data_IF_726666118063
#
_entry.id   IF_726666118063
#
_cell.length_a   1.000
_cell.length_b   1.000
_cell.length_c   1.000
_cell.angle_alpha   90.00
_cell.angle_beta   90.00
_cell.angle_gamma   90.00
#
_symmetry.space_group_name_H-M   'P 1'
#
loop_
_entity.id
_entity.type
_entity.pdbx_description
1 polymer ?
#
# COMPACT_ATOMS: atom_id res chain seq x y z
N UNK A 1 23.46 -7.26 30.21
CA UNK A 1 22.94 -8.92 29.49
C UNK A 1 22.44 -9.61 30.83
N UNK A 2 21.89 -10.66 30.36
CA UNK A 2 21.19 -11.62 31.39
C UNK A 2 22.17 -12.52 32.15
N UNK A 3 22.15 -12.72 33.65
CA UNK A 3 23.09 -13.51 33.88
C UNK A 3 22.92 -15.45 33.13
N UNK A 4 23.68 -15.81 33.23
CA UNK A 4 23.62 -17.34 32.41
C UNK A 4 23.06 -18.25 33.17
N UNK A 5 22.76 -18.52 34.49
CA UNK A 5 22.05 -19.02 35.58
C UNK A 5 20.67 -18.89 35.33
N UNK A 6 20.23 -17.76 34.90
CA UNK A 6 18.81 -16.70 34.86
C UNK A 6 17.99 -16.72 32.78
N UNK A 7 19.06 -17.14 31.99
CA UNK A 7 19.34 -17.11 30.55
C UNK A 7 17.70 -17.87 29.85
N UNK A 8 18.11 -19.17 31.08
CA UNK A 8 16.27 -20.24 30.71
C UNK A 8 15.49 -19.45 30.71
N UNK A 9 15.53 -19.49 32.17
CA UNK A 9 13.99 -18.66 32.58
C UNK A 9 13.39 -17.52 32.08
N UNK A 10 14.12 -17.02 31.64
CA UNK A 10 13.39 -15.97 30.85
C UNK A 10 12.20 -16.01 29.80
N UNK A 11 12.16 -17.35 29.25
CA UNK A 11 10.82 -18.09 28.52
C UNK A 11 9.93 -18.85 29.20
N UNK A 12 9.77 -18.57 30.79
CA UNK A 12 8.88 -19.36 31.51
C UNK A 12 8.02 -17.65 31.62
N UNK A 13 6.83 -18.12 32.00
CA UNK A 13 5.44 -17.29 32.04
C UNK A 13 5.96 -17.01 33.41
N UNK A 14 5.31 -15.81 33.87
CA UNK A 14 5.12 -15.09 34.50
C UNK A 14 6.70 -14.49 35.72
N UNK A 15 8.42 -15.22 34.80
CA UNK A 15 8.84 -15.01 35.56
C UNK A 15 9.79 -13.65 35.07
N UNK A 16 10.66 -13.20 36.32
CA UNK A 16 10.45 -11.86 36.22
C UNK A 16 12.00 -11.71 36.91
N UNK A 17 13.43 -11.31 36.15
CA UNK A 17 14.68 -11.11 36.77
C UNK A 17 14.22 -9.70 38.06
N UNK A 18 15.07 -10.06 38.97
CA UNK A 18 14.84 -9.17 40.41
C UNK A 18 15.41 -7.86 39.30
N UNK A 19 14.85 -6.84 40.32
CA UNK A 19 15.16 -5.19 39.61
C UNK A 19 16.37 -4.74 40.34
N UNK A 20 16.96 -4.14 39.43
CA UNK A 20 18.06 -2.94 39.44
C UNK A 20 16.98 -1.79 39.85
N UNK A 21 17.64 -1.15 40.67
CA UNK A 21 16.33 -0.09 41.37
C UNK A 21 15.81 1.04 40.64
N UNK A 22 15.88 1.24 39.31
CA UNK A 22 15.63 2.06 39.00
C UNK A 22 14.27 2.62 37.72
N UNK A 23 13.26 1.36 37.58
CA UNK A 23 12.38 1.53 36.47
C UNK A 23 11.11 0.92 37.35
N UNK A 24 9.86 1.99 37.23
CA UNK A 24 9.08 1.85 38.09
C UNK A 24 7.50 1.00 37.03
N UNK A 25 7.83 0.23 36.10
CA UNK A 25 6.64 -0.29 35.38
C UNK A 25 7.17 -2.02 35.39
N UNK A 26 7.01 -3.02 35.98
CA UNK A 26 7.14 -4.13 35.97
C UNK A 26 6.02 -4.65 34.48
N UNK A 27 6.21 -5.20 33.40
CA UNK A 27 5.18 -6.12 32.60
C UNK A 27 4.98 -7.46 33.17
N UNK A 28 4.03 -8.21 33.20
CA UNK A 28 3.35 -9.19 33.38
C UNK A 28 4.44 -10.80 33.41
N UNK A 29 5.31 -10.56 32.72
CA UNK A 29 6.24 -11.53 32.60
C UNK A 29 5.98 -12.97 31.50
N UNK A 30 4.74 -12.56 30.77
CA UNK A 30 4.57 -13.05 29.44
C UNK A 30 5.20 -12.78 28.04
N UNK A 31 5.66 -11.81 27.48
CA UNK A 31 6.08 -11.30 26.39
C UNK A 31 6.99 -12.60 25.99
N UNK A 32 8.16 -12.74 26.48
CA UNK A 32 8.92 -13.90 25.90
C UNK A 32 8.06 -15.51 26.12
N UNK A 33 7.56 -15.53 27.15
CA UNK A 33 6.94 -16.86 26.73
C UNK A 33 5.59 -16.96 25.87
N UNK A 34 5.36 -16.11 25.27
CA UNK A 34 4.49 -15.63 24.09
C UNK A 34 4.98 -15.78 23.03
N UNK A 35 6.16 -15.01 23.12
CA UNK A 35 6.90 -15.84 21.80
C UNK A 35 7.68 -16.82 21.47
N UNK A 36 7.78 -17.52 22.32
CA UNK A 36 8.28 -18.81 22.07
C UNK A 36 6.99 -19.72 21.63
N UNK A 37 5.68 -19.31 22.49
CA UNK A 37 4.80 -20.12 21.90
C UNK A 37 4.32 -20.13 20.74
N UNK A 38 4.41 -18.92 19.96
CA UNK A 38 3.96 -18.62 18.66
C UNK A 38 5.44 -19.06 18.26
N UNK A 39 6.27 -19.32 18.43
CA UNK A 39 7.45 -19.64 17.67
C UNK A 39 7.76 -21.08 17.19
N UNK A 40 7.33 -21.89 18.66
CA UNK A 40 6.99 -23.43 18.48
C UNK A 40 5.89 -23.71 17.66
N UNK A 41 4.86 -22.88 17.74
CA UNK A 41 3.47 -23.54 16.93
C UNK A 41 4.11 -23.27 15.67
N UNK A 42 4.76 -22.70 14.78
CA UNK A 42 5.24 -22.37 13.56
C UNK A 42 6.52 -23.40 13.00
N UNK A 43 6.36 -24.45 14.25
CA UNK A 43 7.80 -25.40 13.95
C UNK A 43 9.12 -25.09 13.59
N UNK A 44 9.44 -23.93 14.94
CA UNK A 44 10.81 -23.31 14.74
C UNK A 44 11.34 -22.90 16.25
N UNK A 45 12.29 -22.29 16.72
CA UNK A 45 13.01 -22.00 17.53
C UNK A 45 13.66 -20.89 17.99
N UNK A 46 13.18 -20.53 19.19
CA UNK A 46 13.29 -19.05 20.07
C UNK A 46 14.67 -18.99 21.47
N UNK A 47 15.49 -18.68 21.19
CA UNK A 47 16.84 -18.40 22.16
C UNK A 47 17.57 -16.95 22.14
N UNK A 48 18.09 -16.81 23.38
CA UNK A 48 18.80 -15.96 23.74
C UNK A 48 20.28 -16.37 23.70
N UNK A 49 21.41 -15.50 23.51
CA UNK A 49 22.56 -15.39 23.57
C UNK A 49 23.01 -13.80 24.64
N UNK A 50 23.53 -13.92 25.77
CA UNK A 50 23.73 -12.89 26.59
C UNK A 50 25.21 -13.21 27.25
N UNK A 51 26.18 -12.08 27.45
CA UNK A 51 26.88 -11.79 28.31
C UNK A 51 26.89 -10.25 29.52
N UNK A 52 26.39 -10.26 30.93
CA UNK A 52 26.24 -9.74 31.95
C UNK A 52 27.50 -8.42 31.47
N UNK A 53 26.47 -7.08 32.04
CA UNK A 53 27.26 -5.94 31.38
C UNK A 53 27.20 -5.37 29.94
N UNK A 54 26.98 -6.43 28.59
CA UNK A 54 27.43 -6.34 27.35
C UNK A 54 25.96 -6.52 26.72
N UNK A 55 25.28 -6.80 26.86
CA UNK A 55 23.93 -7.15 26.88
C UNK A 55 22.85 -8.36 26.30
N UNK A 56 21.91 -8.33 25.53
CA UNK A 56 21.44 -9.76 25.27
C UNK A 56 21.37 -9.63 23.77
N UNK A 57 21.55 -10.81 22.72
CA UNK A 57 20.51 -10.79 21.34
C UNK A 57 19.54 -12.10 21.59
N UNK A 58 18.29 -12.14 20.85
CA UNK A 58 17.39 -13.36 20.98
C UNK A 58 17.57 -13.82 19.38
N UNK A 59 17.32 -14.47 19.42
CA UNK A 59 16.86 -15.45 17.86
C UNK A 59 16.30 -16.21 17.67
N UNK A 60 15.56 -16.25 16.49
CA UNK A 60 14.33 -16.86 16.64
C UNK A 60 14.80 -17.58 14.73
N UNK A 61 14.80 -19.59 14.64
CA UNK A 61 14.89 -19.96 13.38
C UNK A 61 13.25 -20.51 13.37
N UNK A 62 12.64 -20.01 11.83
CA UNK A 62 11.53 -20.53 11.64
C UNK A 62 11.60 -21.30 10.24
N UNK A 63 10.64 -22.55 9.88
CA UNK A 63 10.36 -23.07 8.61
C UNK A 63 9.68 -22.03 7.75
N UNK A 64 9.98 -21.88 7.38
CA UNK A 64 9.32 -21.14 5.89
C UNK A 64 8.89 -21.83 4.58
N UNK A 65 8.09 -21.97 3.87
CA UNK A 65 7.72 -23.15 3.13
C UNK A 65 7.53 -22.14 2.05
N UNK A 66 8.92 -22.31 1.10
CA UNK A 66 9.65 -21.42 0.09
C UNK A 66 8.64 -22.13 -1.17
N UNK A 67 7.99 -21.27 -1.51
CA UNK A 67 7.41 -21.13 -2.87
C UNK A 67 8.25 -21.52 -3.67
N UNK A 68 8.20 -22.26 -4.97
CA UNK A 68 9.24 -22.39 -6.15
C UNK A 68 8.97 -20.89 -6.54
N UNK A 69 10.02 -20.80 -6.89
CA UNK A 69 9.90 -19.07 -7.41
C UNK A 69 8.79 -18.97 -8.95
N UNK A 70 7.85 -18.69 -9.08
CA UNK A 70 6.76 -19.08 -10.18
C UNK A 70 7.57 -18.63 -11.51
N UNK A 71 7.67 -18.99 -12.34
CA UNK A 71 8.51 -18.56 -13.64
C UNK A 71 7.73 -17.46 -14.14
N UNK A 72 8.98 -16.42 -14.28
CA UNK A 72 8.28 -15.50 -14.87
C UNK A 72 7.50 -14.93 -15.72
N UNK A 73 6.58 -14.71 -15.28
CA UNK A 73 5.82 -13.38 -16.80
C UNK A 73 6.69 -12.27 -16.48
N UNK A 74 7.40 -12.12 -17.61
CA UNK A 74 8.47 -11.29 -18.13
C UNK A 74 8.05 -9.96 -16.93
N UNK A 75 9.23 -9.85 -15.83
CA UNK A 75 9.00 -8.63 -14.59
C UNK A 75 9.32 -7.65 -15.46
N UNK A 76 8.48 -6.32 -15.62
CA UNK A 76 8.25 -4.82 -15.87
C UNK A 76 10.19 -5.10 -15.47
N UNK A 77 10.72 -4.87 -16.77
CA UNK A 77 12.07 -4.43 -16.35
C UNK A 77 12.00 -3.29 -16.02
N UNK A 78 13.12 -3.13 -14.59
CA UNK A 78 13.23 -1.93 -13.75
C UNK A 78 13.90 -1.29 -14.71
N UNK A 79 12.94 0.60 -14.19
CA UNK A 79 13.56 1.47 -15.47
C UNK A 79 14.49 1.99 -15.88
N UNK A 80 14.94 1.84 -17.04
CA UNK A 80 16.38 1.55 -17.83
C UNK A 80 17.27 2.94 -17.99
N UNK A 81 16.52 3.84 -16.43
CA UNK A 81 17.50 5.30 -16.22
C UNK A 81 17.66 5.39 -14.38
N UNK A 82 18.45 6.66 -14.11
CA UNK A 82 18.74 6.58 -12.95
C UNK A 82 17.27 6.37 -12.11
N UNK A 83 17.51 5.77 -10.92
CA UNK A 83 16.14 5.62 -9.63
C UNK A 83 16.29 6.43 -9.38
N UNK A 84 14.77 7.24 -8.98
CA UNK A 84 14.06 8.62 -8.54
C UNK A 84 13.51 8.32 -7.32
N UNK A 85 13.94 9.32 -6.38
CA UNK A 85 13.14 8.78 -4.44
C UNK A 85 12.75 10.54 -4.75
N UNK A 86 11.55 10.39 -4.12
CA UNK A 86 11.24 11.81 -3.22
C UNK A 86 11.15 11.13 -1.61
N UNK A 87 12.08 12.05 -1.10
CA UNK A 87 12.18 11.87 0.32
C UNK A 87 11.49 12.76 1.21
N UNK A 88 10.42 11.89 1.99
CA UNK A 88 10.20 13.70 2.94
C UNK A 88 9.87 12.51 4.32
N UNK A 89 11.37 13.11 5.15
CA UNK A 89 11.20 13.10 6.36
C UNK A 89 11.55 13.98 6.96
N UNK A 90 11.07 14.38 8.68
CA UNK A 90 11.16 15.76 9.43
C UNK A 90 12.71 15.13 10.16
N UNK A 91 12.73 14.00 10.78
CA UNK A 91 13.75 13.84 11.62
C UNK A 91 15.25 14.01 10.62
N UNK A 92 16.20 14.95 10.61
CA UNK A 92 17.67 15.14 10.09
C UNK A 92 18.10 14.30 10.18
N UNK A 93 18.23 13.04 11.44
CA UNK A 93 19.32 12.23 11.36
C UNK A 93 18.85 10.85 10.53
N UNK A 94 17.76 10.39 10.63
CA UNK A 94 16.90 9.38 9.84
C UNK A 94 16.78 10.29 8.40
N UNK A 95 16.67 11.28 7.83
CA UNK A 95 16.52 11.77 6.54
C UNK A 95 17.69 11.33 5.75
N UNK A 96 19.08 11.90 6.79
CA UNK A 96 20.37 11.95 6.07
C UNK A 96 20.67 10.25 5.68
N UNK A 97 20.80 9.28 6.74
CA UNK A 97 20.53 7.58 7.03
C UNK A 97 19.94 7.50 5.43
N UNK A 98 18.82 7.55 5.72
CA UNK A 98 18.08 6.92 4.01
C UNK A 98 18.50 7.88 3.06
N UNK A 99 18.65 8.72 3.07
CA UNK A 99 19.65 9.73 1.83
C UNK A 99 20.85 8.37 1.69
N UNK A 100 21.59 8.57 2.12
CA UNK A 100 23.15 8.02 1.92
C UNK A 100 22.21 6.28 1.88
N UNK A 101 21.78 5.91 2.20
CA UNK A 101 21.68 4.50 1.98
C UNK A 101 20.87 4.52 0.14
N UNK A 102 20.20 5.03 -0.11
CA UNK A 102 19.41 5.10 -1.42
C UNK A 102 20.03 5.43 -2.23
N UNK A 103 21.58 6.59 -2.16
CA UNK A 103 22.47 6.99 -2.86
C UNK A 103 23.50 6.55 -3.30
N UNK A 104 24.17 5.40 -2.20
CA UNK A 104 25.03 4.42 -2.34
C UNK A 104 25.03 3.42 -3.34
N UNK A 105 23.52 3.36 -3.90
CA UNK A 105 22.68 2.23 -4.37
C UNK A 105 22.25 3.04 -5.56
N UNK A 106 22.87 4.07 -6.16
CA UNK A 106 22.75 4.99 -7.13
C UNK A 106 21.25 5.46 -7.69
N UNK A 107 20.38 5.68 -6.50
CA UNK A 107 19.28 6.53 -6.50
C UNK A 107 19.53 7.98 -6.53
N UNK A 108 18.73 8.86 -7.10
CA UNK A 108 19.30 10.21 -7.38
C UNK A 108 17.42 10.46 -5.93
N UNK A 109 17.83 11.00 -5.01
CA UNK A 109 17.38 11.45 -4.17
C UNK A 109 16.97 12.73 -3.79
N UNK A 110 15.56 13.16 -4.16
CA UNK A 110 15.03 14.50 -3.78
C UNK A 110 14.28 14.64 -2.75
N UNK A 111 14.29 16.12 -1.84
CA UNK A 111 13.77 16.24 -0.96
C UNK A 111 12.70 17.00 -0.93
N UNK A 112 11.60 16.90 0.12
CA UNK A 112 10.45 17.72 0.40
C UNK A 112 10.14 17.73 1.77
N UNK A 113 10.17 18.88 2.31
CA UNK A 113 9.89 19.30 3.89
C UNK A 113 8.67 19.47 3.90
N UNK A 114 7.04 19.34 3.25
CA UNK A 114 5.97 19.73 3.02
C UNK A 114 5.30 18.42 2.16
N UNK A 115 4.21 18.06 2.33
CA UNK A 115 3.31 17.44 1.78
C UNK A 115 3.13 18.01 0.87
N UNK A 116 2.67 19.24 0.49
CA UNK A 116 1.88 20.10 -0.41
C UNK A 116 2.93 20.49 -1.44
N UNK A 117 4.37 20.96 -1.34
CA UNK A 117 5.31 20.93 -2.01
C UNK A 117 6.19 19.26 -2.69
N UNK A 118 5.51 18.32 -2.23
CA UNK A 118 5.95 17.15 -2.71
C UNK A 118 4.76 16.49 -3.99
N UNK A 119 3.70 17.14 -3.76
CA UNK A 119 2.72 17.26 -4.59
C UNK A 119 3.03 18.08 -5.88
N UNK A 120 3.72 19.32 -5.88
CA UNK A 120 4.33 20.46 -6.58
C UNK A 120 5.59 19.28 -7.44
N UNK A 121 5.96 18.95 -6.90
CA UNK A 121 7.43 17.80 -7.31
C UNK A 121 6.78 17.34 -8.12
N UNK A 122 5.88 16.07 -8.11
CA UNK A 122 5.17 15.18 -8.85
C UNK A 122 4.62 15.87 -10.35
N UNK A 123 4.17 16.67 -10.26
CA UNK A 123 4.10 17.19 -11.51
C UNK A 123 4.43 17.50 -12.72
N UNK A 124 5.71 17.80 -12.71
CA UNK A 124 6.74 18.57 -12.98
C UNK A 124 7.96 17.41 -13.62
N UNK A 125 8.27 16.19 -12.37
CA UNK A 125 9.64 15.02 -12.50
C UNK A 125 8.90 14.34 -12.59
N UNK A 126 9.70 12.75 -13.00
CA UNK A 126 9.21 11.61 -12.97
C UNK A 126 10.36 11.15 -11.61
N UNK A 127 9.57 10.52 -10.73
CA UNK A 127 9.21 9.71 -9.46
C UNK A 127 9.25 8.42 -9.53
N UNK A 128 10.48 7.33 -9.58
CA UNK A 128 9.78 6.14 -9.26
C UNK A 128 9.37 5.45 -7.67
N UNK A 129 10.03 6.68 -6.80
CA UNK A 129 9.09 5.78 -5.69
C UNK A 129 9.22 7.05 -4.86
N UNK A 130 8.47 7.40 -3.25
CA UNK A 130 8.13 7.94 -2.82
C UNK A 130 8.55 7.30 -1.25
N UNK A 131 8.82 7.78 -0.55
CA UNK A 131 9.00 7.81 0.72
C UNK A 131 8.79 8.81 2.01
N UNK A 132 7.85 8.29 2.81
CA UNK A 132 7.47 9.78 3.42
C UNK A 132 7.37 9.41 4.98
N UNK A 133 7.71 9.83 5.79
CA UNK A 133 7.63 9.68 7.29
C UNK A 133 6.11 9.90 7.66
N UNK A 134 5.49 9.22 8.70
CA UNK A 134 4.07 9.59 9.07
C UNK A 134 4.01 11.02 9.71
N UNK A 135 4.72 11.80 10.44
CA UNK A 135 4.83 13.29 10.23
C UNK A 135 5.10 14.57 9.52
N UNK A 136 5.10 15.33 8.72
CA UNK A 136 5.00 15.53 7.52
C UNK A 136 4.97 17.26 8.91
N UNK A 137 5.27 18.12 7.81
CA UNK A 137 5.74 19.89 8.16
C UNK A 137 3.78 19.98 8.08
N UNK A 138 3.66 19.64 7.10
CA UNK A 138 2.03 20.73 6.93
C UNK A 138 1.00 19.38 6.88
N UNK A 139 1.05 17.85 6.59
CA UNK A 139 0.04 17.01 7.01
C UNK A 139 0.84 15.71 7.33
N UNK A 140 -0.79 14.83 8.18
CA UNK A 140 0.26 13.20 8.63
C UNK A 140 0.33 12.60 7.40
N UNK A 141 1.18 11.99 7.02
CA UNK A 141 1.83 10.74 6.31
C UNK A 141 0.89 9.91 5.30
N UNK A 142 -0.25 9.72 6.57
CA UNK A 142 -1.32 9.16 5.47
C UNK A 142 -2.21 9.54 4.84
N UNK A 143 -2.65 11.23 5.47
CA UNK A 143 -3.01 11.78 4.82
C UNK A 143 -2.17 11.77 3.23
N UNK A 144 -1.19 12.46 3.43
CA UNK A 144 -0.12 12.89 1.94
C UNK A 144 -0.20 11.62 0.95
N UNK A 145 -0.06 10.29 1.78
CA UNK A 145 -0.73 9.25 0.81
C UNK A 145 -2.03 8.91 0.20
N UNK A 146 -3.10 9.52 0.72
CA UNK A 146 -4.26 9.83 0.27
C UNK A 146 -4.56 10.75 -0.86
N UNK A 147 -3.94 11.62 -1.07
CA UNK A 147 -3.49 13.07 -1.70
C UNK A 147 -2.85 12.20 -3.16
N UNK A 148 -2.06 11.58 -2.82
CA UNK A 148 -1.21 10.84 -4.37
C UNK A 148 -2.45 9.84 -4.75
N UNK A 149 -2.95 8.84 -3.90
CA UNK A 149 -4.10 8.21 -5.10
C UNK A 149 -4.80 8.80 -5.23
N UNK A 150 -5.64 10.26 -4.58
CA UNK A 150 -5.90 10.87 -5.42
C UNK A 150 -5.92 11.86 -6.75
N UNK A 151 -4.22 11.78 -7.18
CA UNK A 151 -4.01 12.29 -8.37
C UNK A 151 -3.46 11.39 -10.10
N UNK A 152 -3.86 11.97 -10.73
CA UNK A 152 -3.78 11.07 -11.78
C UNK A 152 -1.86 11.05 -12.21
N UNK A 153 -0.87 11.68 -11.57
CA UNK A 153 0.33 11.76 -11.74
C UNK A 153 1.17 11.13 -10.74
N UNK A 154 0.82 10.60 -9.56
CA UNK A 154 0.93 10.13 -8.93
C UNK A 154 0.19 8.74 -8.04
N UNK A 155 -1.04 8.15 -8.87
CA UNK A 155 -1.83 7.39 -8.33
C UNK A 155 -1.00 6.16 -8.25
N UNK A 156 -0.29 5.41 -9.24
CA UNK A 156 0.38 4.43 -9.39
C UNK A 156 1.81 4.46 -8.59
N UNK A 157 2.45 5.56 -8.26
CA UNK A 157 3.87 5.37 -8.27
C UNK A 157 3.68 4.91 -6.64
N UNK A 158 5.07 4.10 -6.59
CA UNK A 158 4.96 3.33 -5.00
C UNK A 158 5.11 4.01 -3.70
N UNK A 159 4.82 4.41 -2.34
CA UNK A 159 4.68 4.83 -2.02
C UNK A 159 5.29 3.67 -0.30
N UNK A 160 6.36 4.49 0.46
CA UNK A 160 6.77 3.28 1.63
C UNK A 160 6.78 4.43 2.44
N UNK A 161 5.71 4.18 3.62
CA UNK A 161 5.57 5.03 4.68
C UNK A 161 6.93 4.24 5.70
N UNK A 162 7.52 5.33 6.23
CA UNK A 162 8.17 5.43 7.44
C UNK A 162 7.48 5.85 8.82
N UNK A 163 7.73 5.10 9.94
CA UNK A 163 7.49 5.38 10.85
C UNK A 163 7.33 4.53 12.33
N UNK A 164 7.58 4.49 13.53
CA UNK A 164 7.61 3.51 14.58
C UNK A 164 6.31 3.60 15.15
N UNK A 165 5.07 4.38 14.38
CA UNK A 165 3.76 3.92 15.28
C UNK A 165 2.78 3.37 14.35
N UNK A 166 2.58 2.37 13.44
CA UNK A 166 1.54 2.26 12.49
C UNK A 166 1.84 0.35 12.07
N UNK A 167 1.47 0.14 11.64
CA UNK A 167 1.60 -0.86 10.73
C UNK A 167 1.32 -1.51 9.28
N UNK A 168 1.74 -2.73 8.68
CA UNK A 168 1.40 -2.52 7.02
C UNK A 168 0.01 -2.46 6.87
N UNK A 169 -1.08 -3.51 7.36
CA UNK A 169 -2.14 -3.18 7.08
C UNK A 169 -2.71 -2.06 6.72
N UNK A 170 -2.66 -1.39 7.71
CA UNK A 170 -3.09 0.32 8.19
C UNK A 170 -2.69 1.51 7.10
N UNK A 171 -1.15 1.00 6.51
CA UNK A 171 -0.58 2.10 5.49
C UNK A 171 -1.07 0.96 3.96
N UNK A 172 -1.10 0.17 3.72
CA UNK A 172 -2.03 -0.32 2.64
C UNK A 172 -3.27 0.11 2.72
N UNK A 173 -4.25 0.61 3.85
CA UNK A 173 -5.30 0.32 3.51
C UNK A 173 -5.91 2.12 3.43
N UNK A 174 -4.42 2.28 3.33
CA UNK A 174 -4.28 3.95 3.27
C UNK A 174 -4.22 4.29 1.53
N UNK A 175 -3.00 3.21 1.11
CA UNK A 175 -2.49 3.47 -0.16
C UNK A 175 -1.28 3.45 -0.46
N UNK A 176 -0.55 3.22 0.92
CA UNK A 176 0.78 2.80 0.99
C UNK A 176 1.13 1.22 0.08
N UNK A 177 2.32 1.26 -0.13
CA UNK A 177 3.00 0.06 -0.65
C UNK A 177 3.80 -0.51 -0.21
N UNK A 178 4.28 -0.11 1.10
CA UNK A 178 4.76 -0.71 1.95
C UNK A 178 4.98 0.06 3.37
N UNK A 179 5.38 -0.70 4.27
CA UNK A 179 5.66 0.06 5.56
C UNK A 179 6.90 -0.19 6.25
N UNK A 180 7.43 0.45 6.94
CA UNK A 180 9.12 0.25 7.45
C UNK A 180 9.61 0.77 8.83
N UNK A 181 10.13 0.09 10.12
CA UNK A 181 10.57 0.63 10.64
C UNK A 181 11.78 0.67 10.82
N UNK A 182 12.23 1.71 10.63
CA UNK A 182 13.54 2.37 11.13
C UNK A 182 15.01 1.53 11.09
N UNK A 183 14.63 0.56 9.93
CA UNK A 183 15.75 -0.49 9.72
C UNK A 183 16.57 0.06 8.14
N UNK A 184 17.34 1.03 8.03
CA UNK A 184 17.99 1.15 6.60
C UNK A 184 18.64 0.17 5.71
N UNK A 185 18.85 -1.17 6.58
CA UNK A 185 19.46 -1.84 5.72
C UNK A 185 18.28 -2.69 4.69
N UNK A 186 17.09 -2.73 5.32
CA UNK A 186 15.75 -2.90 4.70
C UNK A 186 15.38 -2.25 3.88
N UNK A 187 15.72 -0.91 4.09
CA UNK A 187 15.55 -0.21 2.80
C UNK A 187 15.32 -0.27 1.45
N UNK A 188 16.47 -0.68 0.83
CA UNK A 188 16.94 -0.72 -0.23
C UNK A 188 16.52 -1.99 -0.91
N UNK A 189 16.22 -3.20 -0.13
CA UNK A 189 15.82 -4.10 -0.88
C UNK A 189 14.34 -4.22 -0.68
N UNK A 190 13.71 -3.39 0.07
CA UNK A 190 12.20 -2.94 0.19
C UNK A 190 11.61 -1.94 -1.65
N UNK A 191 12.43 -0.80 -1.22
CA UNK A 191 12.58 -0.08 -2.60
C UNK A 191 12.87 -0.91 -3.61
N UNK A 192 13.61 -1.27 -4.13
CA UNK A 192 13.93 -2.43 -4.93
C UNK A 192 13.04 -3.44 -5.42
N UNK A 193 12.32 -3.69 -4.29
CA UNK A 193 10.79 -4.89 -4.32
C UNK A 193 9.97 -4.08 -4.73
N UNK A 194 10.01 -2.73 -4.64
CA UNK A 194 8.73 -1.91 -4.90
C UNK A 194 8.67 -1.53 -6.43
N UNK A 195 9.77 -1.50 -6.87
CA UNK A 195 10.13 -0.55 -8.03
C UNK A 195 10.22 -1.92 -9.16
N UNK A 196 10.50 -3.05 -9.21
CA UNK A 196 10.96 -4.49 -9.63
C UNK A 196 9.05 -4.50 -9.77
N UNK A 197 8.37 -4.77 -8.90
CA UNK A 197 7.00 -5.21 -9.16
C UNK A 197 6.34 -4.61 -10.25
N UNK A 198 5.47 -5.64 -10.81
CA UNK A 198 4.27 -4.52 -12.09
C UNK A 198 3.53 -3.55 -11.27
N UNK A 199 3.72 -2.30 -12.32
CA UNK A 199 3.01 -1.18 -11.96
C UNK A 199 1.36 -1.53 -11.93
N UNK A 200 0.78 -1.38 -10.30
CA UNK A 200 -0.25 -1.43 -10.07
C UNK A 200 -1.22 -0.93 -11.19
N UNK A 201 -2.19 -1.73 -11.48
CA UNK A 201 -3.29 -1.52 -12.76
C UNK A 201 -3.86 -0.55 -11.88
N UNK A 202 -4.61 0.52 -12.55
CA UNK A 202 -5.02 1.72 -12.18
C UNK A 202 -6.87 1.65 -12.25
N UNK A 203 -7.51 1.52 -11.08
CA UNK A 203 -9.39 1.87 -11.20
C UNK A 203 -9.39 3.04 -10.82
N UNK A 204 -9.94 3.77 -12.10
CA UNK A 204 -10.68 5.19 -11.96
C UNK A 204 -12.18 4.46 -11.31
N UNK A 205 -12.48 5.22 -9.63
CA UNK A 205 -13.31 4.87 -8.92
C UNK A 205 -14.27 6.06 -8.85
N UNK A 206 -15.50 6.09 -9.53
CA UNK A 206 -16.66 7.45 -9.08
C UNK A 206 -17.67 6.67 -8.37
N UNK A 207 -17.94 7.55 -7.02
CA UNK A 207 -18.50 7.32 -6.05
C UNK A 207 -18.86 8.77 -4.99
N UNK A 208 -20.02 8.95 -5.26
CA UNK A 208 -20.31 10.67 -4.46
C UNK A 208 -20.44 10.32 -3.22
N UNK A 209 -20.54 8.86 -2.40
CA UNK A 209 -20.78 9.16 -0.68
C UNK A 209 -18.98 8.82 -0.40
N UNK A 210 -18.48 9.58 0.33
CA UNK A 210 -16.97 9.47 0.89
C UNK A 210 -17.00 8.29 1.48
N UNK A 211 -18.02 7.85 2.33
CA UNK A 211 -17.66 6.50 3.30
C UNK A 211 -17.71 5.19 2.43
N UNK A 212 -18.68 5.30 1.23
CA UNK A 212 -18.72 4.35 0.40
C UNK A 212 -17.63 4.05 -0.24
N UNK A 213 -16.89 5.16 -1.27
CA UNK A 213 -15.59 5.40 -2.21
C UNK A 213 -14.82 4.81 -1.13
N UNK A 214 -14.69 5.31 0.03
CA UNK A 214 -13.18 4.96 0.87
C UNK A 214 -13.44 2.99 0.99
N UNK A 215 -14.46 2.54 1.27
CA UNK A 215 -14.56 1.22 1.72
C UNK A 215 -14.26 0.43 0.29
N UNK A 216 -14.96 0.67 -0.69
CA UNK A 216 -14.43 0.41 -2.51
C UNK A 216 -13.11 1.05 -2.51
N UNK A 217 -12.02 1.68 -2.53
CA UNK A 217 -11.28 2.03 -2.63
C UNK A 217 -9.99 1.10 -1.66
N UNK A 218 -10.31 0.65 -0.83
CA UNK A 218 -9.68 0.00 0.44
C UNK A 218 -9.65 -1.47 -0.15
N UNK A 219 -10.88 -2.08 -0.23
CA UNK A 219 -10.87 -3.29 -0.70
C UNK A 219 -9.80 -3.36 -2.36
N UNK A 220 -9.99 -2.61 -3.47
CA UNK A 220 -9.41 -2.05 -4.33
C UNK A 220 -7.59 -2.64 -4.05
N UNK A 221 -7.56 -1.08 -3.36
CA UNK A 221 -6.04 -1.27 -2.82
C UNK A 221 -5.84 -2.63 -2.08
N UNK A 222 -6.33 -3.09 -0.78
CA UNK A 222 -5.59 -4.65 -0.53
C UNK A 222 -5.37 -5.91 -1.64
N UNK A 223 -6.46 -6.06 -2.47
CA UNK A 223 -6.10 -6.53 -3.67
C UNK A 223 -5.15 -6.32 -4.90
N UNK A 224 -4.30 -5.07 -4.66
CA UNK A 224 -2.95 -4.82 -5.23
C UNK A 224 -3.30 -3.21 -6.38
N UNK A 225 -4.40 -3.10 -6.35
CA UNK A 225 -4.71 -2.42 -7.32
C UNK A 225 -4.40 -0.85 -6.89
N UNK A 226 -4.11 -0.12 -7.80
CA UNK A 226 -4.24 1.57 -7.70
C UNK A 226 -5.83 2.19 -7.85
N UNK A 227 -6.18 2.95 -6.82
CA UNK A 227 -7.72 3.21 -6.94
C UNK A 227 -7.57 4.66 -6.94
N UNK A 228 -7.77 5.80 -8.02
CA UNK A 228 -7.47 6.36 -8.21
C UNK A 228 -9.44 7.23 -8.08
N UNK A 229 -9.21 7.85 -7.35
CA UNK A 229 -10.57 8.51 -6.72
C UNK A 229 -11.58 9.53 -7.36
N UNK A 230 -12.31 9.78 -7.28
CA UNK A 230 -13.20 10.94 -7.63
C UNK A 230 -14.91 10.96 -7.47
N UNK A 231 -15.39 11.80 -6.82
CA UNK A 231 -16.95 12.16 -6.65
C UNK A 231 -17.87 12.53 -7.63
N UNK A 232 -17.07 13.03 -8.72
CA UNK A 232 -18.39 13.07 -9.65
C UNK A 232 -17.95 12.79 -11.41
N UNK A 233 -18.54 12.45 -12.36
CA UNK A 233 -18.46 11.99 -13.49
C UNK A 233 -17.42 13.32 -14.03
N UNK A 234 -17.74 14.39 -13.65
CA UNK A 234 -16.90 15.61 -14.74
C UNK A 234 -15.36 15.68 -14.19
N UNK A 235 -15.29 15.49 -13.12
CA UNK A 235 -13.32 14.91 -12.51
C UNK A 235 -13.24 13.71 -13.26
N UNK A 236 -13.69 12.86 -13.31
CA UNK A 236 -13.67 11.48 -13.74
C UNK A 236 -13.52 11.62 -15.12
N UNK A 237 -13.78 12.40 -15.91
CA UNK A 237 -13.80 12.48 -17.87
C UNK A 237 -12.18 13.43 -17.68
N UNK A 238 -12.13 14.58 -16.94
CA UNK A 238 -10.31 15.19 -16.73
C UNK A 238 -9.03 14.23 -16.48
N UNK A 239 -9.34 13.53 -15.36
CA UNK A 239 -8.67 12.60 -14.74
C UNK A 239 -8.39 11.19 -16.02
N UNK A 240 -9.46 10.87 -16.88
CA UNK A 240 -8.94 9.64 -17.33
C UNK A 240 -8.52 10.30 -18.70
N UNK A 241 -8.24 11.27 -19.45
CA UNK A 241 -7.72 12.02 -20.38
C UNK A 241 -6.42 12.23 -20.05
N UNK A 242 -6.08 12.14 -18.63
CA UNK A 242 -4.73 12.55 -18.27
C UNK A 242 -4.05 11.62 -17.81
N UNK A 243 -4.53 10.66 -17.52
CA UNK A 243 -4.35 9.01 -17.00
C UNK A 243 -5.33 7.80 -17.62
N UNK A 244 -5.27 7.52 -18.46
CA UNK A 244 -6.17 6.34 -19.09
C UNK A 244 -6.21 5.27 -18.00
N UNK A 245 -7.24 4.91 -17.06
CA UNK A 245 -7.47 3.90 -16.25
C UNK A 245 -7.66 2.45 -16.83
N UNK A 246 -6.88 1.81 -16.29
CA UNK A 246 -7.16 0.09 -16.51
C UNK A 246 -8.56 -0.20 -16.80
N UNK A 247 -8.92 0.06 -15.70
CA UNK A 247 -10.82 -0.07 -15.56
C UNK A 247 -11.43 0.97 -14.98
N UNK A 248 -12.73 1.32 -15.49
CA UNK A 248 -13.35 2.22 -14.86
C UNK A 248 -14.56 1.38 -13.65
N UNK A 249 -14.86 1.64 -12.61
CA UNK A 249 -15.76 1.47 -11.62
C UNK A 249 -16.98 2.82 -11.12
N UNK A 250 -17.84 2.79 -11.75
CA UNK A 250 -18.70 3.72 -11.70
C UNK A 250 -19.75 3.23 -10.82
N UNK A 251 -20.37 4.52 -9.78
CA UNK A 251 -21.77 4.37 -9.57
C UNK A 251 -22.40 5.16 -10.44
N UNK A 252 -23.71 4.93 -10.96
CA UNK A 252 -24.79 5.64 -11.39
C UNK A 252 -25.18 7.13 -11.49
N UNK A 253 -25.49 6.64 -10.29
CA UNK A 253 -26.27 8.66 -9.54
C UNK A 253 -25.42 9.21 -8.86
N UNK A 254 -24.23 10.05 -9.94
CA UNK A 254 -22.82 11.23 -9.38
C UNK A 254 -23.51 12.23 -9.74
N UNK A 255 -22.84 13.18 -9.13
CA UNK A 255 -23.37 14.58 -9.10
C UNK A 255 -22.47 15.27 -10.48
N UNK A 256 -22.76 16.22 -11.30
CA UNK A 256 -22.22 16.98 -12.44
C UNK A 256 -22.72 16.40 -13.87
N UNK A 257 -22.57 14.57 -14.05
CA UNK A 257 -22.66 13.68 -15.19
C UNK A 257 -22.63 12.56 -14.49
N UNK A 258 -24.00 11.77 -14.74
CA UNK A 258 -23.99 10.45 -14.31
C UNK A 258 -23.41 9.24 -14.93
N UNK A 259 -23.45 8.33 -14.39
CA UNK A 259 -22.26 7.38 -14.62
C UNK A 259 -22.37 7.05 -16.19
N UNK A 260 -23.73 6.88 -16.50
CA UNK A 260 -23.81 6.35 -17.72
C UNK A 260 -23.55 7.42 -18.83
N UNK A 261 -23.53 8.49 -18.80
CA UNK A 261 -23.05 10.05 -19.17
C UNK A 261 -21.66 9.87 -19.33
N UNK A 262 -20.90 9.26 -18.29
CA UNK A 262 -19.32 9.15 -18.23
C UNK A 262 -19.14 7.50 -19.10
N UNK A 263 -19.68 6.75 -19.28
CA UNK A 263 -19.27 5.69 -19.78
C UNK A 263 -19.74 5.97 -21.34
N UNK A 264 -21.01 6.47 -21.82
CA UNK A 264 -20.86 7.13 -23.16
C UNK A 264 -19.52 7.93 -24.11
N UNK A 265 -19.05 8.85 -22.79
CA UNK A 265 -17.91 9.23 -23.34
C UNK A 265 -16.88 8.67 -23.49
N UNK A 266 -16.77 8.05 -22.66
CA UNK A 266 -15.27 6.79 -22.76
C UNK A 266 -15.50 5.91 -24.28
N UNK A 267 -16.77 5.50 -24.47
CA UNK A 267 -16.58 4.80 -25.97
C UNK A 267 -16.55 5.56 -27.36
N UNK A 268 -16.68 7.09 -27.00
CA UNK A 268 -16.51 7.86 -28.44
C UNK A 268 -14.84 8.27 -27.82
N UNK A 269 -14.50 8.89 -26.69
CA UNK A 269 -12.73 8.91 -26.92
C UNK A 269 -11.63 7.77 -27.56
N UNK A 270 -10.70 7.64 -28.30
CA UNK A 270 -10.08 6.49 -28.74
C UNK A 270 -9.13 6.42 -27.58
N UNK A 271 -8.92 6.67 -26.49
CA UNK A 271 -7.82 6.35 -25.60
C UNK A 271 -8.46 5.81 -25.04
N UNK A 272 -9.97 5.66 -24.59
CA UNK A 272 -10.81 5.30 -23.22
C UNK A 272 -11.77 4.34 -24.26
N UNK A 273 -12.00 3.71 -25.20
CA UNK A 273 -13.22 3.17 -25.82
C UNK A 273 -12.81 1.33 -25.25
N UNK A 274 -11.84 1.48 -25.08
CA UNK A 274 -11.31 -0.30 -24.38
C UNK A 274 -11.29 -0.36 -23.39
N UNK A 275 -11.62 0.78 -22.33
CA UNK A 275 -11.23 0.89 -20.97
C UNK A 275 -12.30 -0.24 -20.17
N UNK A 276 -12.63 -1.40 -19.70
CA UNK A 276 -13.43 -2.32 -19.16
C UNK A 276 -13.77 -1.80 -18.29
N UNK A 277 -15.59 -1.36 -18.11
CA UNK A 277 -16.21 -0.66 -16.68
C UNK A 277 -17.22 -1.78 -16.54
N UNK A 278 -17.35 -1.39 -15.07
CA UNK A 278 -18.40 -1.93 -13.89
C UNK A 278 -19.09 -0.58 -13.65
N UNK A 279 -20.93 -1.04 -13.45
CA UNK A 279 -21.69 -0.12 -12.75
C UNK A 279 -21.98 -0.55 -11.46
N UNK A 280 -21.91 0.07 -10.92
CA UNK A 280 -22.40 -0.01 -9.33
C UNK A 280 -24.12 0.22 -9.40
N UNK A 281 -25.15 -0.29 -9.16
CA UNK A 281 -26.60 0.69 -9.39
C UNK A 281 -27.25 -0.26 -8.21
N UNK A 282 -28.41 0.32 -7.39
CA UNK A 282 -29.40 -0.02 -6.97
C UNK A 282 -30.80 -0.24 -7.77
N UNK A 283 -30.48 0.40 -9.50
CA UNK A 283 -31.15 0.70 -10.31
C UNK A 283 -31.47 -0.19 -11.05
N UNK A 284 -31.75 -1.15 -11.08
CA UNK A 284 -31.85 -2.35 -11.82
C UNK A 284 -32.96 -2.81 -12.86
N UNK A 285 -33.54 -1.94 -13.41
CA UNK A 285 -34.67 -2.05 -14.58
C UNK A 285 -33.97 -2.36 -15.63
N UNK A 286 -34.85 -2.82 -16.85
CA UNK A 286 -34.56 -3.45 -17.79
C UNK A 286 -33.68 -2.78 -19.33
N UNK A 287 -34.29 -1.52 -18.88
CA UNK A 287 -34.29 -0.33 -20.06
C UNK A 287 -32.39 -0.20 -18.95
N UNK A 288 -32.05 0.17 -17.84
CA UNK A 288 -30.85 0.53 -17.54
C UNK A 288 -30.14 -0.28 -17.61
N UNK A 289 -30.30 -1.69 -17.77
CA UNK A 289 -29.35 -2.76 -18.04
C UNK A 289 -28.85 -3.26 -18.83
N UNK A 290 -29.74 -2.96 -20.10
CA UNK A 290 -29.91 -2.90 -21.49
C UNK A 290 -28.87 -1.50 -22.00
N UNK A 291 -29.11 -0.40 -21.21
CA UNK A 291 -28.25 1.04 -21.51
C UNK A 291 -26.74 0.32 -21.25
N UNK A 292 -26.63 -0.17 -20.29
CA UNK A 292 -25.12 -0.43 -19.26
C UNK A 292 -24.30 -1.52 -20.49
N UNK A 293 -25.11 -2.54 -20.63
CA UNK A 293 -24.79 -3.04 -21.82
C UNK A 293 -24.15 -2.73 -22.83
N UNK A 294 -25.48 -2.25 -23.70
CA UNK A 294 -24.84 -1.79 -24.98
C UNK A 294 -24.12 -0.97 -25.01
N UNK A 295 -23.08 -0.56 -23.96
CA UNK A 295 -22.20 0.20 -23.77
C UNK A 295 -20.95 -0.54 -23.27
N UNK A 296 -20.97 -1.81 -23.21
CA UNK A 296 -19.85 -2.97 -23.11
C UNK A 296 -19.28 -2.71 -21.64
N UNK A 297 -20.32 -2.27 -20.62
CA UNK A 297 -20.22 -2.47 -18.90
C UNK A 297 -20.58 -3.39 -18.23
N UNK A 298 -19.67 -4.27 -17.53
CA UNK A 298 -20.55 -5.23 -16.05
C UNK A 298 -21.46 -4.70 -15.42
N UNK A 299 -22.12 -5.19 -14.84
CA UNK A 299 -23.36 -4.71 -14.05
C UNK A 299 -22.88 -5.10 -12.10
N UNK A 300 -22.97 -4.61 -11.00
CA UNK A 300 -22.99 -4.82 -9.96
C UNK A 300 -24.17 -4.02 -9.53
N UNK A 301 -25.35 -5.50 -8.44
CA UNK A 301 -26.23 -4.44 -7.87
C UNK A 301 -26.02 -3.77 -6.38
N UNK A 302 -26.81 -3.06 -6.00
CA UNK A 302 -26.22 -2.39 -4.83
C UNK A 302 -27.56 -3.45 -3.80
N UNK A 303 -27.22 -3.87 -2.27
CA UNK A 303 -26.18 -3.69 -1.60
C UNK A 303 -24.99 -5.04 -2.65
N UNK A 304 -23.92 -4.74 -2.41
CA UNK A 304 -22.93 -5.81 -3.02
C UNK A 304 -21.87 -5.79 -1.82
N UNK A 305 -21.30 -7.26 -2.00
CA UNK A 305 -20.38 -7.45 -1.04
C UNK A 305 -18.52 -6.85 -1.69
N UNK A 306 -17.87 -6.50 -1.01
CA UNK A 306 -16.64 -5.76 -1.68
C UNK A 306 -15.76 -7.12 -2.04
N UNK A 307 -16.13 -7.80 -1.75
CA UNK A 307 -14.91 -9.09 -1.97
C UNK A 307 -15.19 -9.67 -3.73
N UNK A 308 -16.97 -9.36 -3.53
CA UNK A 308 -17.52 -9.71 -5.31
C UNK A 308 -17.22 -8.72 -6.24
N UNK A 309 -17.04 -7.10 -5.70
CA UNK A 309 -16.60 -6.29 -6.95
C UNK A 309 -15.23 -6.85 -6.89
N UNK A 310 -14.23 -6.78 -6.11
CA UNK A 310 -12.70 -7.00 -6.46
C UNK A 310 -12.65 -8.37 -7.47
N UNK A 311 -13.39 -9.18 -7.17
CA UNK A 311 -13.61 -10.54 -7.69
C UNK A 311 -13.52 -10.30 -9.49
N UNK A 312 -14.67 -9.10 -9.61
CA UNK A 312 -15.13 -8.81 -11.11
C UNK A 312 -14.27 -7.88 -11.46
N UNK A 313 -13.36 -7.10 -10.82
CA UNK A 313 -12.63 -6.58 -11.41
C UNK A 313 -11.15 -7.42 -11.59
N UNK A 314 -10.58 -8.27 -10.79
CA UNK A 314 -9.74 -8.88 -11.17
C UNK A 314 -9.73 -9.62 -12.19
N UNK A 315 -11.47 -10.48 -12.65
CA UNK A 315 -11.87 -11.00 -14.05
C UNK A 315 -11.76 -9.98 -15.27
N UNK A 316 -11.63 -8.87 -14.96
CA UNK A 316 -11.83 -8.28 -16.00
C UNK A 316 -10.46 -7.65 -16.67
N UNK A 317 -9.48 -7.38 -15.45
CA UNK A 317 -7.80 -7.06 -16.13
C UNK A 317 -6.95 -8.28 -15.61
N UNK A 318 -7.84 -9.35 -15.83
CA UNK A 318 -6.84 -10.79 -16.16
C UNK A 318 -6.23 -10.74 -14.91
N UNK A 319 -6.21 -10.49 -13.45
CA UNK A 319 -4.85 -10.85 -12.37
C UNK A 319 -5.27 -11.02 -11.50
N UNK A 320 -6.60 -12.06 -11.53
CA UNK A 320 -7.26 -13.22 -10.71
C UNK A 320 -6.57 -14.59 -10.37
N UNK A 321 -6.64 -15.79 -9.34
CA UNK A 321 -5.68 -16.73 -9.45
C UNK A 321 -6.01 -17.51 -10.70
N UNK A 322 -7.08 -17.15 -11.37
CA UNK A 322 -7.81 -18.07 -12.46
C UNK A 322 -7.10 -17.70 -13.81
N UNK A 323 -6.24 -16.70 -13.82
CA UNK A 323 -5.88 -16.07 -14.69
C UNK A 323 -4.48 -16.72 -15.49
N UNK A 324 -4.49 -17.80 -15.29
CA UNK A 324 -3.20 -18.89 -15.96
C UNK A 324 -3.31 -20.24 -16.77
#
# INVERSE_FOLDING_TARGET
>A
GIPADQLEGIFEKFRQLERSATRSHGGAGLGLAICRAIVEAFGGDLWAESEEGAGSRFFVRLRLAYGEPRAEEAAPRAPAGPKRALLLERDPDLKRLLRAQLEDEGWEVRDAARGKEALEILGEKSVDLILAGLELEDMHGLEFVQRLRSAPASVDIPALLTGAGGDLSQAIAYGADGWMVGDPDALVAEAARLISSPRRRVVLLIEDDPAVRLAVARGLRRAGFACLEVASGARALEYARQRPPDLLLTDLEVPEKDGLEVLREFRVDPRLLDVPAIVITGHQTAETLEAIRSLRAQVIGKPFAPAAMVREVERLLGTGPDAS
#
